data_IF_532960288529
#
_entry.id   IF_532960288529
#
_cell.length_a   1.000
_cell.length_b   1.000
_cell.length_c   1.000
_cell.angle_alpha   90.00
_cell.angle_beta   90.00
_cell.angle_gamma   90.00
#
_symmetry.space_group_name_H-M   'P 1'
#
loop_
_entity.id
_entity.type
_entity.pdbx_description
1 polymer ?
#
# COMPACT_ATOMS: atom_id res chain seq x y z
N UNK A 1 9.59 -43.29 -27.47
CA UNK A 1 8.53 -42.24 -27.76
C UNK A 1 8.14 -42.09 -26.02
N UNK A 2 8.47 -40.58 -26.06
CA UNK A 2 8.45 -39.95 -24.87
C UNK A 2 7.46 -38.25 -25.09
N UNK A 3 6.16 -38.70 -24.58
CA UNK A 3 5.36 -37.18 -25.05
C UNK A 3 5.19 -36.66 -23.59
N UNK A 4 6.38 -35.98 -22.81
CA UNK A 4 6.06 -35.67 -21.31
C UNK A 4 5.71 -34.05 -21.37
N UNK A 5 4.60 -33.82 -21.17
CA UNK A 5 4.25 -32.48 -20.01
C UNK A 5 4.95 -31.49 -20.33
N UNK A 6 4.55 -30.58 -21.57
CA UNK A 6 4.85 -29.34 -21.58
C UNK A 6 3.61 -27.89 -21.10
N UNK A 7 2.65 -28.76 -20.83
CA UNK A 7 1.21 -28.05 -20.47
C UNK A 7 1.14 -27.82 -19.14
N UNK A 8 1.85 -28.10 -17.62
CA UNK A 8 1.88 -27.72 -16.78
C UNK A 8 2.92 -26.66 -16.44
N UNK A 9 3.93 -26.50 -16.97
CA UNK A 9 5.21 -25.56 -16.45
C UNK A 9 3.96 -24.36 -17.07
N UNK A 10 3.40 -23.84 -18.12
CA UNK A 10 3.24 -22.60 -19.02
C UNK A 10 1.90 -22.15 -18.26
N UNK A 11 0.70 -23.43 -17.61
CA UNK A 11 -0.37 -22.73 -16.85
C UNK A 11 0.58 -22.09 -15.55
N UNK A 12 1.42 -23.08 -14.90
CA UNK A 12 1.98 -22.02 -13.41
C UNK A 12 2.66 -20.77 -14.03
N UNK A 13 3.53 -20.33 -14.56
CA UNK A 13 4.16 -19.28 -15.43
C UNK A 13 2.86 -18.15 -15.42
N UNK A 14 1.88 -18.95 -16.18
CA UNK A 14 0.90 -18.00 -16.57
C UNK A 14 0.19 -17.44 -15.38
N UNK A 15 -0.31 -18.42 -14.56
CA UNK A 15 -0.99 -18.06 -13.04
C UNK A 15 0.06 -16.91 -12.25
N UNK A 16 0.95 -17.02 -12.58
CA UNK A 16 2.20 -16.04 -11.80
C UNK A 16 2.14 -14.91 -12.43
N UNK A 17 2.21 -14.74 -13.44
CA UNK A 17 2.56 -13.72 -14.61
C UNK A 17 1.03 -12.57 -13.96
N UNK A 18 0.10 -13.54 -14.01
CA UNK A 18 -1.48 -12.56 -13.93
C UNK A 18 -1.69 -12.27 -12.53
N UNK A 19 -1.06 -13.07 -11.40
CA UNK A 19 -1.09 -12.58 -9.91
C UNK A 19 0.26 -11.63 -9.97
N UNK A 20 1.62 -11.70 -10.94
CA UNK A 20 2.36 -10.12 -10.47
C UNK A 20 1.86 -8.76 -11.34
N UNK A 21 0.78 -9.50 -12.60
CA UNK A 21 -0.10 -7.68 -12.70
C UNK A 21 -1.11 -6.91 -12.06
N UNK A 22 -1.38 -8.07 -11.10
CA UNK A 22 -2.91 -8.02 -10.03
C UNK A 22 -2.41 -7.58 -8.73
N UNK A 23 -1.32 -7.95 -8.06
CA UNK A 23 -1.53 -7.50 -7.23
C UNK A 23 -0.85 -6.18 -7.16
N UNK A 24 0.04 -5.73 -7.14
CA UNK A 24 0.46 -3.90 -7.14
C UNK A 24 -1.47 -2.97 -7.26
N UNK A 25 -2.12 -3.66 -7.75
CA UNK A 25 -3.53 -3.05 -7.69
C UNK A 25 -4.21 -3.63 -5.92
N UNK A 26 -4.28 -5.41 -6.04
CA UNK A 26 -4.74 -5.48 -4.91
C UNK A 26 -3.88 -5.17 -3.65
N UNK A 27 -2.96 -4.98 -3.72
CA UNK A 27 -1.95 -5.08 -2.41
C UNK A 27 -2.44 -3.48 -1.78
N UNK A 28 -2.80 -2.68 -2.21
CA UNK A 28 -3.17 -1.31 -1.54
C UNK A 28 -4.81 -1.47 -1.06
N UNK A 29 -5.39 -2.29 -1.58
CA UNK A 29 -6.72 -2.97 -0.86
C UNK A 29 -6.45 -3.83 0.42
N UNK A 30 -5.60 -4.76 -0.05
CA UNK A 30 -5.95 -5.85 0.91
C UNK A 30 -5.43 -5.99 2.27
N UNK A 31 -3.97 -5.28 1.92
CA UNK A 31 -2.86 -4.55 2.94
C UNK A 31 -3.24 -4.06 3.91
N UNK A 32 -4.63 -2.53 3.68
CA UNK A 32 -5.24 -1.50 4.96
C UNK A 32 -6.62 -2.54 5.41
N UNK A 33 -6.97 -3.78 4.62
CA UNK A 33 -8.29 -4.22 5.41
C UNK A 33 -7.32 -5.14 6.69
N UNK A 34 -6.06 -5.89 6.00
CA UNK A 34 -5.55 -6.82 7.36
C UNK A 34 -5.31 -5.84 8.10
N UNK A 35 -4.48 -5.02 7.98
CA UNK A 35 -4.14 -4.16 9.34
C UNK A 35 -4.99 -3.71 9.65
N UNK A 36 -6.29 -2.87 9.42
CA UNK A 36 -7.49 -2.59 10.45
C UNK A 36 -7.94 -3.46 10.94
N UNK A 37 -8.27 -5.04 10.83
CA UNK A 37 -8.90 -6.06 10.78
C UNK A 37 -8.16 -6.48 12.19
N UNK A 38 -6.58 -6.51 12.00
CA UNK A 38 -5.71 -6.88 13.52
C UNK A 38 -5.60 -5.75 14.44
N UNK A 39 -5.76 -4.54 13.89
CA UNK A 39 -6.17 -3.27 14.91
C UNK A 39 -7.43 -3.51 15.60
N UNK A 40 -8.83 -4.08 15.13
CA UNK A 40 -9.82 -4.11 15.86
C UNK A 40 -9.76 -5.40 17.11
N UNK A 41 -8.77 -6.39 16.82
CA UNK A 41 -8.43 -7.05 18.05
C UNK A 41 -8.11 -6.24 19.17
N UNK A 42 -7.05 -5.55 19.13
CA UNK A 42 -6.18 -4.67 19.78
C UNK A 42 -7.39 -3.61 20.19
N UNK A 43 -7.63 -3.00 19.74
CA UNK A 43 -8.67 -1.68 20.19
C UNK A 43 -10.33 -2.11 19.48
N UNK A 44 -10.91 -2.30 20.34
CA UNK A 44 -11.82 -3.03 19.76
C UNK A 44 -13.40 -1.87 19.80
N UNK A 45 -13.16 -0.89 20.68
CA UNK A 45 -13.48 0.40 21.27
C UNK A 45 -13.66 1.22 20.01
N UNK A 46 -12.21 1.68 19.47
CA UNK A 46 -12.03 2.70 18.76
C UNK A 46 -12.14 2.32 17.17
N UNK A 47 -12.72 1.09 16.67
CA UNK A 47 -12.77 0.75 15.09
C UNK A 47 -14.17 -0.20 15.42
N UNK A 48 -15.34 0.43 14.73
CA UNK A 48 -16.65 0.37 14.53
C UNK A 48 -16.25 -0.38 12.77
N UNK A 49 -16.77 -1.27 12.54
CA UNK A 49 -17.15 -1.71 11.05
C UNK A 49 -18.13 -3.02 10.62
N UNK A 50 -19.70 -2.79 10.54
CA UNK A 50 -20.22 -3.41 10.02
C UNK A 50 -20.23 -4.47 9.37
N UNK A 51 -19.12 -4.51 8.59
CA UNK A 51 -18.64 -5.69 7.64
C UNK A 51 -17.58 -5.69 7.08
N UNK A 52 -16.54 -6.99 6.54
CA UNK A 52 -15.54 -6.69 6.03
C UNK A 52 -15.99 -5.86 4.96
N UNK A 53 -16.66 -6.07 3.92
CA UNK A 53 -17.23 -5.27 2.66
C UNK A 53 -17.08 -3.85 2.46
N UNK A 54 -17.90 -3.23 4.23
CA UNK A 54 -17.90 -1.71 4.40
C UNK A 54 -16.09 -1.06 4.45
N UNK A 55 -15.00 -2.64 4.92
CA UNK A 55 -13.55 -2.02 5.37
C UNK A 55 -13.13 -2.17 3.84
N UNK A 56 -13.53 -2.87 3.19
CA UNK A 56 -12.92 -2.70 1.69
C UNK A 56 -13.26 -1.51 0.94
N UNK A 57 -14.67 -1.19 0.96
CA UNK A 57 -14.71 0.13 0.17
C UNK A 57 -14.41 1.26 0.99
N UNK A 58 -14.11 1.40 2.13
CA UNK A 58 -13.00 2.30 2.91
C UNK A 58 -11.83 2.16 1.96
N UNK A 59 -11.03 1.07 1.94
CA UNK A 59 -9.84 0.88 1.45
C UNK A 59 -9.73 0.98 -0.31
N UNK A 60 -11.23 1.24 -0.92
CA UNK A 60 -11.19 1.69 -2.08
C UNK A 60 -11.18 3.32 -2.24
N UNK A 61 -11.93 3.88 -1.28
CA UNK A 61 -11.59 4.77 -0.88
C UNK A 61 -10.53 5.39 -0.99
N UNK A 62 -9.68 5.24 0.21
CA UNK A 62 -8.73 5.62 0.26
C UNK A 62 -7.03 5.62 -1.01
N UNK A 63 -7.38 4.35 -1.40
CA UNK A 63 -6.92 3.93 -2.97
C UNK A 63 -7.00 5.07 -3.71
N UNK A 64 -8.41 5.69 -4.19
CA UNK A 64 -8.94 6.79 -5.30
C UNK A 64 -8.29 8.27 -4.41
N UNK A 65 -8.08 8.15 -3.46
CA UNK A 65 -8.10 9.67 -2.68
C UNK A 65 -6.54 9.53 -2.87
N UNK A 66 -5.37 8.24 -2.77
CA UNK A 66 -4.47 8.34 -2.82
C UNK A 66 -3.39 8.25 -4.24
N UNK A 67 -4.70 8.23 -5.05
CA UNK A 67 -4.62 8.61 -6.41
C UNK A 67 -4.57 10.10 -7.18
N UNK A 68 -5.42 10.53 -6.25
CA UNK A 68 -5.45 12.36 -6.67
C UNK A 68 -4.89 12.56 -5.40
N UNK A 69 -3.80 12.31 -4.90
CA UNK A 69 -3.07 13.02 -4.46
C UNK A 69 -1.78 12.95 -4.92
N UNK A 70 -0.99 12.00 -5.53
CA UNK A 70 -0.55 11.47 -5.94
C UNK A 70 -0.46 12.13 -7.39
N UNK A 71 -1.42 12.49 -8.04
CA UNK A 71 -2.18 13.45 -9.29
C UNK A 71 -1.29 14.58 -8.64
N UNK A 72 -2.22 15.08 -7.77
CA UNK A 72 -1.48 16.50 -7.26
C UNK A 72 -0.17 17.05 -7.01
N UNK A 73 0.04 16.03 -6.31
CA UNK A 73 2.00 15.94 -6.00
C UNK A 73 3.17 15.99 -7.06
N UNK A 74 2.23 15.10 -9.11
CA UNK A 74 2.80 15.54 -9.98
C UNK A 74 3.01 16.88 -10.25
N UNK A 75 1.58 16.91 -10.43
CA UNK A 75 1.13 18.98 -10.62
C UNK A 75 2.11 19.96 -10.33
N UNK A 76 2.41 19.53 -8.82
CA UNK A 76 3.91 20.81 -8.17
C UNK A 76 5.28 19.79 -8.72
N UNK A 77 5.31 19.47 -9.41
CA UNK A 77 6.76 18.60 -9.95
C UNK A 77 7.58 18.06 -8.68
N UNK A 78 6.87 17.71 -8.28
CA UNK A 78 7.03 16.37 -7.35
C UNK A 78 6.64 15.09 -7.41
N UNK A 79 7.47 14.77 -8.54
CA UNK A 79 7.67 13.29 -9.00
C UNK A 79 8.30 12.44 -8.01
N UNK A 80 7.64 10.85 -8.10
CA UNK A 80 7.91 10.20 -7.41
C UNK A 80 9.83 10.24 -8.09
N UNK A 81 10.30 10.41 -9.28
CA UNK A 81 12.03 10.36 -9.63
C UNK A 81 12.77 11.69 -9.05
N UNK A 82 12.18 12.64 -8.66
CA UNK A 82 12.23 13.79 -8.01
C UNK A 82 12.39 13.57 -6.33
N UNK A 83 11.23 12.63 -6.01
CA UNK A 83 11.09 12.64 -4.45
C UNK A 83 12.54 11.20 -4.45
N UNK A 84 12.68 10.39 -5.51
CA UNK A 84 13.77 9.45 -5.33
C UNK A 84 15.79 10.39 -5.68
N UNK A 85 15.62 10.97 -5.97
CA UNK A 85 16.54 12.07 -6.39
C UNK A 85 16.89 12.55 -5.22
N UNK A 86 15.49 13.47 -4.36
CA UNK A 86 16.19 13.65 -3.23
C UNK A 86 16.23 13.21 -1.94
N UNK A 87 16.59 11.85 -1.81
CA UNK A 87 17.20 10.81 -1.01
C UNK A 87 16.11 10.84 0.32
N UNK A 88 16.86 11.27 1.63
CA UNK A 88 16.46 11.26 2.75
C UNK A 88 14.90 12.62 2.76
N UNK A 89 14.65 13.33 1.80
CA UNK A 89 14.10 14.67 1.77
C UNK A 89 13.04 14.17 0.98
N UNK A 90 13.47 13.32 -0.06
CA UNK A 90 11.67 13.01 -0.94
C UNK A 90 11.34 11.55 0.20
N UNK A 91 12.36 11.15 0.49
CA UNK A 91 11.20 9.58 1.41
C UNK A 91 10.77 10.65 2.87
N UNK A 92 11.00 11.46 3.65
CA UNK A 92 10.15 12.29 4.22
C UNK A 92 9.38 12.72 3.67
N UNK A 93 9.30 13.44 2.28
CA UNK A 93 8.07 14.14 1.84
C UNK A 93 6.84 12.78 1.53
N UNK A 94 7.57 11.85 1.04
CA UNK A 94 7.00 10.45 0.94
C UNK A 94 5.90 10.31 2.24
N UNK A 95 6.79 10.17 3.37
CA UNK A 95 5.83 9.52 4.60
C UNK A 95 4.89 10.31 5.07
N UNK A 96 4.94 11.66 4.72
CA UNK A 96 4.20 12.70 5.40
C UNK A 96 3.07 13.16 4.56
N UNK A 97 3.43 12.60 2.90
CA UNK A 97 2.08 12.92 2.31
C UNK A 97 1.38 11.69 2.36
N UNK A 98 1.69 10.80 2.47
CA UNK A 98 0.86 9.31 2.99
C UNK A 98 0.21 9.12 3.95
N UNK A 99 0.69 9.55 5.31
CA UNK A 99 0.26 10.01 6.17
C UNK A 99 -1.06 11.30 5.93
N UNK A 100 -0.72 12.37 5.57
CA UNK A 100 -2.03 13.19 5.27
C UNK A 100 -2.90 12.51 4.86
N UNK A 101 -2.65 12.20 3.73
CA UNK A 101 -3.60 11.48 2.51
C UNK A 101 -4.53 10.66 3.00
N UNK A 102 -3.89 9.76 4.08
CA UNK A 102 -4.75 8.54 4.84
C UNK A 102 -6.02 9.65 6.24
N UNK A 103 -4.66 10.34 6.92
CA UNK A 103 -5.79 11.06 7.68
C UNK A 103 -6.82 11.94 7.61
N UNK A 104 -6.84 12.50 6.24
CA UNK A 104 -6.88 13.65 5.94
C UNK A 104 -8.43 13.33 4.91
N UNK A 105 -7.88 12.26 4.02
CA UNK A 105 -9.07 11.15 3.45
C UNK A 105 -9.79 10.22 4.05
N UNK A 106 -9.28 9.82 5.03
CA UNK A 106 -10.72 9.43 6.54
C UNK A 106 -11.72 10.15 6.62
N UNK A 107 -11.31 11.10 7.37
CA UNK A 107 -12.05 12.22 7.54
C UNK A 107 -13.91 12.69 6.35
N UNK A 108 -12.59 13.13 5.18
CA UNK A 108 -13.05 13.62 4.24
C UNK A 108 -14.42 11.95 3.47
N UNK A 109 -13.96 11.01 3.15
CA UNK A 109 -14.82 10.07 3.24
C UNK A 109 -15.74 9.48 4.28
N UNK A 110 -15.09 9.88 5.23
CA UNK A 110 -16.47 9.76 6.47
C UNK A 110 -17.73 10.62 5.95
N UNK A 111 -17.16 12.22 5.99
CA UNK A 111 -18.30 13.38 5.82
C UNK A 111 -19.23 13.12 5.03
N UNK A 112 -18.60 12.30 3.64
CA UNK A 112 -19.95 12.09 2.83
C UNK A 112 -20.02 11.15 2.36
N UNK A 113 -20.38 10.12 3.91
CA UNK A 113 -20.90 8.89 4.11
C UNK A 113 -20.37 7.81 3.01
N UNK A 114 -18.90 7.56 2.51
CA UNK A 114 -18.58 7.02 1.52
C UNK A 114 -18.60 5.57 1.62
N UNK A 115 -18.24 5.27 3.53
CA UNK A 115 -18.06 4.04 4.26
C UNK A 115 -19.05 4.19 5.42
N UNK A 116 -19.34 3.03 5.93
CA UNK A 116 -19.90 2.55 7.11
C UNK A 116 -18.82 2.01 8.10
N UNK A 117 -17.74 2.46 8.19
CA UNK A 117 -16.54 2.03 8.85
C UNK A 117 -16.68 3.61 9.84
N UNK A 118 -16.50 2.93 10.74
CA UNK A 118 -15.90 4.76 11.86
C UNK A 118 -14.64 3.89 12.50
N UNK A 119 -13.79 4.69 12.38
CA UNK A 119 -12.40 4.77 13.35
C UNK A 119 -12.25 5.99 13.59
N UNK A 120 -11.90 5.95 15.38
CA UNK A 120 -12.04 7.32 15.94
C UNK A 120 -10.61 7.37 15.82
N UNK A 121 -10.56 9.05 15.89
CA UNK A 121 -9.53 10.06 15.39
C UNK A 121 -7.56 8.86 15.74
N UNK A 122 -7.85 8.30 17.44
CA UNK A 122 -6.59 7.80 17.89
C UNK A 122 -6.36 6.50 16.80
N UNK A 123 -7.61 5.77 16.43
CA UNK A 123 -7.12 4.64 15.28
C UNK A 123 -6.47 4.58 14.35
N UNK A 124 -7.19 6.64 13.32
CA UNK A 124 -6.56 6.49 12.50
C UNK A 124 -5.39 7.14 12.51
N UNK A 125 -4.89 8.00 13.71
CA UNK A 125 -3.69 8.12 13.85
C UNK A 125 -2.42 6.83 13.99
N UNK A 126 -3.50 5.84 14.47
CA UNK A 126 -2.53 4.78 15.35
C UNK A 126 -1.88 3.72 13.73
N UNK A 127 -3.38 3.61 12.67
CA UNK A 127 -3.24 3.15 11.79
C UNK A 127 -2.24 3.93 10.45
N UNK A 128 -2.34 5.30 10.57
CA UNK A 128 -1.26 5.83 9.74
C UNK A 128 0.27 5.85 9.97
N UNK A 129 0.58 5.73 11.45
CA UNK A 129 1.90 5.24 12.28
C UNK A 129 1.75 4.08 11.24
N UNK A 130 1.34 2.86 11.85
CA UNK A 130 1.79 1.52 11.23
C UNK A 130 1.76 1.38 9.79
N UNK A 131 1.05 2.12 9.03
CA UNK A 131 1.51 1.93 7.50
C UNK A 131 2.66 3.25 7.09
N UNK A 132 2.79 3.79 7.92
CA UNK A 132 4.02 4.81 7.48
C UNK A 132 5.43 3.84 7.78
N UNK A 133 5.29 2.88 8.62
CA UNK A 133 6.47 1.89 9.27
C UNK A 133 6.21 0.92 8.50
N UNK A 134 5.10 0.53 8.08
CA UNK A 134 5.71 -0.83 6.63
C UNK A 134 5.87 -0.13 5.35
N UNK A 135 5.44 1.06 5.41
CA UNK A 135 5.90 1.89 3.81
C UNK A 135 7.84 1.80 4.49
N UNK A 136 8.28 2.03 4.56
CA UNK A 136 9.70 2.41 5.63
C UNK A 136 10.61 1.00 5.20
N UNK A 137 10.08 -0.27 6.21
CA UNK A 137 10.24 -1.54 5.57
C UNK A 137 9.68 -1.82 4.43
N UNK A 138 9.31 -1.76 3.80
CA UNK A 138 8.85 -1.68 1.87
C UNK A 138 10.22 -1.25 1.24
N UNK A 139 10.92 0.26 1.58
CA UNK A 139 11.80 0.77 0.81
C UNK A 139 13.04 0.07 1.70
N UNK A 140 13.27 0.02 2.66
CA UNK A 140 14.34 -0.43 3.14
C UNK A 140 14.58 -2.24 2.12
N UNK A 141 13.45 -2.94 2.40
CA UNK A 141 13.62 -4.49 1.53
C UNK A 141 14.17 -3.99 0.31
N UNK A 142 13.16 -2.87 -0.89
CA UNK A 142 13.51 -2.93 -2.21
C UNK A 142 15.17 -2.52 -2.39
N UNK A 143 15.80 -1.55 -1.42
CA UNK A 143 16.69 -0.40 -1.70
C UNK A 143 17.85 -1.90 -1.85
N UNK A 144 17.59 -2.84 -0.76
CA UNK A 144 18.31 -4.45 -0.57
C UNK A 144 18.32 -5.30 -1.71
N UNK A 145 17.05 -5.03 -2.53
CA UNK A 145 17.07 -5.79 -3.67
C UNK A 145 17.79 -5.24 -4.85
N UNK A 146 17.44 -4.05 -5.03
CA UNK A 146 18.36 -2.83 -5.57
C UNK A 146 19.67 -2.75 -6.12
N UNK A 147 19.96 -3.39 -4.58
CA UNK A 147 21.82 -3.53 -4.99
C UNK A 147 21.96 -4.92 -5.55
N UNK A 148 22.57 -4.81 -6.90
CA UNK A 148 23.57 -5.99 -7.53
C UNK A 148 24.07 -6.56 -6.58
N UNK A 149 24.30 -7.85 -5.99
CA UNK A 149 25.30 -8.87 -6.11
C UNK A 149 26.39 -8.28 -6.83
N UNK A 150 27.05 -7.35 -6.52
CA UNK A 150 28.30 -7.26 -6.92
C UNK A 150 29.10 -8.19 -6.24
N UNK A 151 29.04 -9.55 -6.34
CA UNK A 151 30.14 -10.91 -6.52
C UNK A 151 31.16 -10.24 -7.56
N UNK A 152 32.12 -9.28 -7.27
CA UNK A 152 33.22 -8.99 -7.98
C UNK A 152 33.61 -10.87 -8.16
N UNK A 153 33.59 -11.21 -9.36
CA UNK A 153 34.42 -11.97 -9.86
C UNK A 153 35.51 -11.34 -9.94
N UNK A 154 36.98 -11.81 -9.12
CA UNK A 154 38.31 -11.26 -8.84
C UNK A 154 38.97 -12.72 -8.28
N UNK A 155 39.65 -13.17 -9.88
CA UNK A 155 40.72 -13.77 -10.11
C UNK A 155 40.70 -15.71 -8.96
#
# INVERSE_FOLDING_TARGET
>A
MNNQNNNETNNINRVLAIFLIVSPLLMPIVLPTAIIVGMKQWMPDDIEYPSIMSLLTLCIGFFIVGIIFSFLLRVFKLSEEKLKELGFLGFTISIVSTFLTMYVGYFWLAKINFTAVQLSPHAVLIFAIFSTILLEAIFKLTDKFDTPDTKETIE
#
